data_IF_230346845191
#
_entry.id   IF_230346845191
#
_cell.length_a   1.000
_cell.length_b   1.000
_cell.length_c   1.000
_cell.angle_alpha   90.00
_cell.angle_beta   90.00
_cell.angle_gamma   90.00
#
_symmetry.space_group_name_H-M   'P 1'
#
loop_
_entity.id
_entity.type
_entity.pdbx_description
1 polymer ?
#
# COMPACT_ATOMS: atom_id res chain seq x y z
N UNK A 1 23.28 20.18 31.24
CA UNK A 1 23.70 18.74 31.28
C UNK A 1 22.14 17.33 30.24
N UNK A 2 22.25 18.13 29.20
CA UNK A 2 21.57 17.12 28.36
C UNK A 2 21.23 15.56 28.71
N UNK A 3 20.53 15.04 29.55
CA UNK A 3 20.44 13.49 29.31
C UNK A 3 20.48 13.02 28.02
N UNK A 4 21.49 11.98 27.40
CA UNK A 4 21.39 11.44 25.92
C UNK A 4 20.40 10.40 26.37
N UNK A 5 19.13 10.31 25.97
CA UNK A 5 18.32 8.92 26.34
C UNK A 5 18.85 8.00 24.94
N UNK A 6 19.11 6.90 25.16
CA UNK A 6 19.33 6.21 24.05
C UNK A 6 20.34 5.66 22.75
N UNK A 7 21.57 6.71 23.40
CA UNK A 7 22.73 6.71 22.61
C UNK A 7 23.88 6.25 23.63
N UNK A 8 24.29 4.71 22.94
CA UNK A 8 25.02 3.74 23.92
C UNK A 8 26.78 4.62 23.40
N UNK A 9 27.11 4.47 24.39
CA UNK A 9 28.64 5.06 24.85
C UNK A 9 29.40 4.76 23.42
N UNK A 10 29.18 3.49 22.50
CA UNK A 10 30.02 2.92 21.43
C UNK A 10 29.92 4.17 20.34
N UNK A 11 28.75 4.75 20.24
CA UNK A 11 28.86 6.09 19.15
C UNK A 11 29.02 7.06 19.70
N UNK A 12 29.36 7.64 20.59
CA UNK A 12 30.24 9.01 21.20
C UNK A 12 32.00 8.40 20.72
N UNK A 13 32.66 7.07 21.20
CA UNK A 13 34.00 6.60 21.97
C UNK A 13 34.83 7.14 20.57
N UNK A 14 34.30 7.44 18.95
CA UNK A 14 35.08 8.10 17.46
C UNK A 14 35.52 9.45 18.51
N UNK A 15 34.22 10.36 19.14
CA UNK A 15 34.51 11.64 19.58
C UNK A 15 34.85 11.76 20.54
N UNK A 16 35.19 10.81 21.83
CA UNK A 16 36.00 10.98 22.61
C UNK A 16 37.42 11.34 22.78
N UNK A 17 37.83 12.91 23.13
CA UNK A 17 39.16 13.26 23.52
C UNK A 17 39.32 13.92 21.82
N UNK A 18 38.11 14.19 21.23
CA UNK A 18 38.62 15.27 19.49
C UNK A 18 37.46 15.99 19.72
N UNK A 19 37.73 17.43 19.24
CA UNK A 19 37.46 17.99 18.70
C UNK A 19 36.45 17.97 17.39
N UNK A 20 37.04 17.17 16.66
CA UNK A 20 36.85 16.89 15.56
C UNK A 20 36.73 15.93 14.96
N UNK A 21 36.28 15.33 13.93
CA UNK A 21 36.48 13.67 13.10
C UNK A 21 36.50 14.07 11.91
N UNK A 22 37.33 13.63 10.89
CA UNK A 22 37.74 14.23 9.88
C UNK A 22 37.54 12.51 8.81
N UNK A 23 36.41 12.73 7.78
CA UNK A 23 36.31 11.49 7.07
C UNK A 23 36.36 12.15 6.02
N UNK A 24 37.29 10.84 5.32
CA UNK A 24 37.94 11.38 3.55
C UNK A 24 36.61 11.08 2.87
N UNK A 25 36.32 11.83 1.12
CA UNK A 25 35.09 11.55 0.62
C UNK A 25 34.81 10.67 0.38
N UNK A 26 35.81 9.40 -0.21
CA UNK A 26 36.03 8.13 -0.17
C UNK A 26 34.84 7.47 0.66
N UNK A 27 34.97 7.77 2.07
CA UNK A 27 34.39 6.73 2.95
C UNK A 27 33.22 7.40 3.55
N UNK A 28 32.70 8.42 2.80
CA UNK A 28 31.37 9.57 3.69
C UNK A 28 30.32 8.42 3.51
N UNK A 29 30.04 7.71 1.96
CA UNK A 29 28.56 6.51 2.18
C UNK A 29 29.26 5.61 2.93
N UNK A 30 30.46 5.13 3.64
CA UNK A 30 30.16 3.78 4.55
C UNK A 30 30.09 4.46 6.34
N UNK A 31 30.26 5.69 6.17
CA UNK A 31 30.53 6.53 7.31
C UNK A 31 28.80 6.61 7.98
N UNK A 32 28.39 7.06 6.70
CA UNK A 32 26.90 7.19 6.73
C UNK A 32 26.10 5.98 6.98
N UNK A 33 26.23 5.35 6.07
CA UNK A 33 25.42 3.39 6.56
C UNK A 33 25.78 3.35 7.93
N UNK A 34 27.08 3.34 8.25
CA UNK A 34 27.64 2.63 9.56
C UNK A 34 27.18 3.19 10.90
N UNK A 35 27.34 4.76 10.59
CA UNK A 35 27.49 5.52 12.01
C UNK A 35 26.01 6.48 11.94
N UNK A 36 26.37 7.69 11.37
CA UNK A 36 25.16 8.63 11.07
C UNK A 36 23.68 8.26 10.77
N UNK A 37 23.17 7.12 10.31
CA UNK A 37 22.14 6.65 9.95
C UNK A 37 21.71 5.85 11.50
N UNK A 38 22.51 5.49 11.91
CA UNK A 38 21.78 4.97 13.06
C UNK A 38 21.61 5.94 14.66
N UNK A 39 22.78 7.44 14.27
CA UNK A 39 22.41 8.64 15.26
C UNK A 39 21.74 9.16 15.03
N UNK A 40 20.87 9.25 13.40
CA UNK A 40 19.71 9.95 13.06
C UNK A 40 18.42 9.22 13.54
N UNK A 41 18.68 8.08 14.10
CA UNK A 41 16.99 7.20 14.21
C UNK A 41 16.81 7.84 15.87
N UNK A 42 17.74 8.29 16.58
CA UNK A 42 18.07 8.55 18.06
C UNK A 42 18.44 9.51 18.36
N UNK A 43 18.69 10.22 17.65
CA UNK A 43 19.01 12.14 18.00
C UNK A 43 19.15 13.05 16.87
N UNK A 44 18.55 14.16 17.01
CA UNK A 44 18.22 15.42 16.55
C UNK A 44 20.18 15.23 16.46
N UNK A 45 20.19 15.86 14.79
CA UNK A 45 21.74 16.17 14.89
C UNK A 45 22.04 17.28 13.92
N UNK A 46 22.94 18.62 14.22
CA UNK A 46 22.84 19.90 13.59
C UNK A 46 23.82 19.93 12.66
N UNK A 47 23.61 20.27 11.57
CA UNK A 47 25.06 19.74 10.59
C UNK A 47 25.01 21.22 9.68
N UNK A 48 26.60 20.98 9.58
CA UNK A 48 27.14 22.83 8.98
C UNK A 48 27.93 21.60 7.51
N UNK A 49 28.23 22.24 6.54
CA UNK A 49 28.60 21.48 5.13
C UNK A 49 27.76 20.48 4.28
N UNK A 50 26.39 20.02 4.77
CA UNK A 50 25.42 19.50 4.29
C UNK A 50 23.93 19.89 4.52
N UNK A 51 23.19 19.58 3.73
CA UNK A 51 21.91 19.79 3.94
C UNK A 51 21.21 18.35 4.84
N UNK A 52 20.34 18.60 5.61
CA UNK A 52 19.44 17.69 6.56
C UNK A 52 18.03 18.40 6.09
N UNK A 53 17.68 17.62 5.43
CA UNK A 53 15.82 17.72 4.99
C UNK A 53 15.21 16.42 5.67
N UNK A 54 14.46 16.78 6.37
CA UNK A 54 13.63 16.35 7.20
C UNK A 54 11.98 15.80 6.48
N UNK A 55 11.90 14.71 6.10
CA UNK A 55 10.28 14.12 5.24
C UNK A 55 9.52 13.76 5.83
N UNK A 56 7.87 14.04 6.90
CA UNK A 56 7.48 13.59 7.77
C UNK A 56 5.71 13.78 7.02
N UNK A 57 5.93 14.52 5.88
CA UNK A 57 4.34 14.48 5.51
C UNK A 57 3.91 13.51 4.21
N UNK A 58 2.43 13.24 4.61
CA UNK A 58 2.32 12.45 3.36
C UNK A 58 2.20 12.83 2.20
N UNK A 59 2.47 11.91 1.11
CA UNK A 59 2.20 12.61 -0.29
C UNK A 59 1.10 12.11 -0.64
N UNK A 60 0.74 10.46 -0.81
CA UNK A 60 -0.17 10.06 -1.13
C UNK A 60 -0.18 8.54 -0.41
N UNK A 61 -1.80 7.74 -0.24
CA UNK A 61 -1.80 6.66 0.73
C UNK A 61 -2.56 5.85 -0.30
N UNK A 62 -1.84 4.36 -0.54
CA UNK A 62 -2.05 4.07 -1.85
C UNK A 62 -2.84 2.50 -1.09
N UNK A 63 -4.00 1.69 -0.96
CA UNK A 63 -4.28 0.61 -0.95
C UNK A 63 -3.79 -0.41 -1.90
N UNK A 64 -3.26 -1.45 -1.78
CA UNK A 64 -2.65 -3.06 -2.37
C UNK A 64 -3.42 -4.00 -1.54
N UNK A 65 -3.62 -5.17 -2.36
CA UNK A 65 -3.49 -6.18 -2.31
C UNK A 65 -2.34 -7.02 -2.08
N UNK A 66 -2.77 -7.95 -0.52
CA UNK A 66 -2.09 -8.97 -0.18
C UNK A 66 -2.43 -10.32 -0.14
N UNK A 67 -2.56 -11.52 -0.35
CA UNK A 67 -2.21 -12.73 -0.81
C UNK A 67 -2.57 -13.82 0.52
N UNK A 68 -2.48 -13.31 1.79
CA UNK A 68 -2.76 -14.42 2.73
C UNK A 68 -2.76 -16.05 2.01
N UNK A 69 -1.40 -16.62 1.67
CA UNK A 69 -1.56 -17.99 1.66
C UNK A 69 -1.62 -18.88 2.80
N UNK A 70 -1.71 -18.87 3.91
CA UNK A 70 -2.47 -19.92 4.94
C UNK A 70 -3.77 -19.35 4.86
N UNK A 71 -4.35 -18.81 4.78
CA UNK A 71 -5.75 -18.54 4.63
C UNK A 71 -6.64 -19.18 3.90
N UNK A 72 -5.66 -18.39 2.65
CA UNK A 72 -6.43 -18.34 1.41
C UNK A 72 -7.10 -17.53 1.11
N UNK A 73 -7.03 -15.78 2.05
CA UNK A 73 -8.02 -15.07 1.50
C UNK A 73 -6.77 -13.96 1.08
N UNK A 74 -7.44 -12.96 0.33
CA UNK A 74 -7.15 -11.46 -0.06
C UNK A 74 -7.06 -10.57 1.58
N UNK A 75 -6.09 -9.78 1.75
CA UNK A 75 -6.08 -8.74 2.65
C UNK A 75 -5.81 -7.22 1.75
N UNK A 76 -5.61 -6.08 2.15
CA UNK A 76 -5.44 -5.13 1.91
C UNK A 76 -4.26 -4.27 3.13
N UNK A 77 -3.17 -3.61 2.37
CA UNK A 77 -2.37 -2.57 3.22
C UNK A 77 -2.05 -1.40 2.85
N UNK A 78 -1.56 -0.26 3.23
CA UNK A 78 -1.38 0.64 2.77
C UNK A 78 -0.36 1.48 2.48
N UNK A 79 0.27 1.97 1.47
CA UNK A 79 1.68 2.42 1.43
C UNK A 79 1.53 3.76 1.49
N UNK A 80 2.34 4.31 2.16
CA UNK A 80 2.10 5.44 2.46
C UNK A 80 3.67 6.07 2.17
N UNK A 81 3.29 7.23 0.69
CA UNK A 81 4.73 7.76 0.35
C UNK A 81 4.81 9.41 1.65
N UNK A 82 5.72 9.11 1.74
CA UNK A 82 6.59 10.54 2.11
C UNK A 82 7.63 11.22 1.21
N UNK A 83 7.25 11.64 -0.03
CA UNK A 83 8.28 12.38 -1.38
C UNK A 83 9.15 11.54 -1.17
N UNK A 84 9.34 10.37 -1.84
CA UNK A 84 10.60 9.52 -1.89
C UNK A 84 11.44 8.19 -1.10
N UNK A 85 10.08 7.98 -0.21
CA UNK A 85 10.27 6.82 0.64
C UNK A 85 8.90 6.40 0.95
N UNK A 86 9.08 5.15 1.00
CA UNK A 86 7.20 4.41 0.96
C UNK A 86 7.57 3.86 2.44
N UNK A 87 6.77 3.91 3.17
CA UNK A 87 6.30 2.77 4.63
C UNK A 87 5.33 1.96 4.37
N UNK A 88 5.15 1.52 4.83
CA UNK A 88 4.12 0.17 4.61
C UNK A 88 3.08 0.34 5.67
N UNK A 89 1.95 -0.24 6.18
CA UNK A 89 0.83 -0.30 6.86
C UNK A 89 1.33 -0.92 8.13
N UNK A 90 1.86 -2.31 7.39
CA UNK A 90 2.21 -3.81 8.38
C UNK A 90 3.36 -3.66 8.57
N UNK A 91 3.93 -2.56 8.33
CA UNK A 91 5.87 -2.77 9.05
C UNK A 91 6.13 -2.04 10.24
N UNK A 92 6.29 -2.33 10.71
CA UNK A 92 6.92 -1.54 12.10
C UNK A 92 8.01 -0.58 11.98
N UNK A 93 8.97 -0.30 10.70
CA UNK A 93 9.71 0.69 10.73
C UNK A 93 9.17 2.07 10.80
N UNK A 94 10.18 2.52 11.77
CA UNK A 94 9.81 4.17 12.56
C UNK A 94 10.23 5.40 10.97
N UNK A 95 10.92 5.27 11.00
CA UNK A 95 12.11 5.96 9.72
C UNK A 95 12.88 5.43 9.09
N UNK A 96 13.24 6.17 7.99
CA UNK A 96 14.38 5.84 7.66
C UNK A 96 15.54 7.41 6.75
N UNK A 97 16.58 6.88 6.55
CA UNK A 97 17.65 8.08 6.21
C UNK A 97 18.07 7.14 4.87
N UNK A 98 18.11 8.65 3.63
CA UNK A 98 18.90 8.17 2.37
C UNK A 98 20.11 9.09 2.45
N UNK A 99 21.10 8.94 2.05
CA UNK A 99 21.90 10.00 1.19
C UNK A 99 22.22 9.92 0.16
N UNK A 100 22.27 11.76 -0.41
CA UNK A 100 22.15 11.90 -1.99
C UNK A 100 23.39 12.82 -1.99
N UNK A 101 24.32 12.48 -2.78
CA UNK A 101 25.52 12.98 -3.53
C UNK A 101 25.66 14.00 -4.52
N UNK A 102 25.02 15.19 -4.84
CA UNK A 102 24.70 15.94 -6.09
C UNK A 102 26.17 16.00 -6.50
N UNK A 103 25.86 16.61 -8.00
CA UNK A 103 26.88 16.86 -9.10
C UNK A 103 27.69 17.93 -8.53
N UNK A 104 27.58 18.73 -7.75
CA UNK A 104 28.80 19.37 -7.14
C UNK A 104 29.22 19.47 -6.12
N UNK A 105 29.48 18.06 -6.01
CA UNK A 105 30.05 17.75 -4.00
C UNK A 105 29.02 17.37 -3.11
N UNK A 106 27.61 18.12 -3.11
CA UNK A 106 27.42 18.75 -2.33
C UNK A 106 26.42 17.65 -1.59
N UNK A 107 26.82 16.96 -0.07
CA UNK A 107 25.66 15.97 0.22
C UNK A 107 24.56 16.68 1.04
N UNK A 108 23.96 15.70 0.96
CA UNK A 108 21.98 16.16 1.25
C UNK A 108 21.97 14.76 1.96
N UNK A 109 21.22 15.02 3.26
CA UNK A 109 20.59 13.29 4.03
C UNK A 109 19.40 13.64 3.91
N UNK A 110 18.25 12.70 3.45
CA UNK A 110 17.10 13.12 3.73
C UNK A 110 16.71 11.75 5.19
N UNK A 111 16.00 12.66 5.81
CA UNK A 111 15.44 11.67 6.79
C UNK A 111 13.72 11.43 7.36
N UNK A 112 13.20 10.64 6.50
CA UNK A 112 12.13 10.27 6.49
C UNK A 112 11.67 9.70 7.46
N UNK A 113 10.37 10.48 8.67
CA UNK A 113 10.10 10.31 10.22
C UNK A 113 8.51 9.97 9.56
N UNK A 114 8.09 8.63 10.26
CA UNK A 114 6.25 8.65 10.11
C UNK A 114 5.85 9.21 11.12
N UNK A 115 4.80 9.84 10.16
CA UNK A 115 3.87 10.49 10.55
C UNK A 115 2.29 9.68 11.60
N UNK A 116 2.84 8.89 12.88
CA UNK A 116 1.69 7.81 12.97
C UNK A 116 0.33 8.75 12.98
N UNK A 117 0.34 9.92 13.60
CA UNK A 117 -0.79 10.65 13.80
C UNK A 117 -1.46 10.55 12.36
N UNK A 118 -1.27 10.99 11.28
CA UNK A 118 -2.07 11.03 10.10
C UNK A 118 -2.17 9.53 9.80
N UNK A 119 -1.52 8.39 9.68
CA UNK A 119 -1.93 7.43 9.32
C UNK A 119 -2.63 6.87 9.70
N UNK A 120 -2.87 6.89 11.49
CA UNK A 120 -4.04 6.31 12.28
C UNK A 120 -4.98 6.88 11.76
N UNK A 121 -5.80 8.23 10.66
CA UNK A 121 -6.50 9.09 10.02
C UNK A 121 -6.85 7.85 9.17
N UNK A 122 -6.10 7.41 8.25
CA UNK A 122 -6.23 6.92 7.08
C UNK A 122 -6.59 5.27 7.72
N UNK A 123 -6.15 4.77 8.98
CA UNK A 123 -6.77 3.52 9.63
C UNK A 123 -8.15 3.51 10.52
N UNK A 124 -8.35 4.48 10.74
CA UNK A 124 -10.17 4.97 11.13
C UNK A 124 -11.33 5.06 10.11
N UNK A 125 -10.82 5.36 8.22
CA UNK A 125 -11.64 5.78 7.54
C UNK A 125 -11.96 3.68 6.99
N UNK A 126 -10.59 3.35 7.11
CA UNK A 126 -11.15 2.03 6.27
C UNK A 126 -11.49 1.17 7.79
N UNK A 127 -11.36 1.43 9.06
CA UNK A 127 -12.60 1.08 9.74
C UNK A 127 -13.30 1.35 10.40
N UNK A 128 -13.98 2.52 9.69
CA UNK A 128 -15.41 3.05 9.80
C UNK A 128 -16.12 2.27 8.26
N UNK A 129 -15.59 1.75 7.49
CA UNK A 129 -16.08 0.76 6.24
C UNK A 129 -16.04 -0.33 6.48
N UNK A 130 -15.59 -1.05 7.84
CA UNK A 130 -15.86 -2.42 7.88
C UNK A 130 -15.09 -3.32 8.11
N UNK A 131 -13.67 -2.33 7.56
CA UNK A 131 -12.51 -3.13 7.63
C UNK A 131 -11.56 -3.67 9.24
N UNK A 132 -11.21 -4.71 9.45
CA UNK A 132 -10.55 -4.92 10.48
C UNK A 132 -9.19 -5.33 10.40
N UNK A 133 -8.26 -4.26 11.21
CA UNK A 133 -6.89 -3.94 11.35
C UNK A 133 -6.26 -5.26 12.15
N UNK A 134 -5.25 -5.86 11.15
CA UNK A 134 -4.66 -6.84 11.82
C UNK A 134 -3.13 -6.76 11.47
N UNK A 135 -2.88 -5.73 13.04
CA UNK A 135 -1.09 -5.20 12.93
C UNK A 135 -1.08 -4.14 11.05
N UNK A 136 -1.77 -3.77 11.02
CA UNK A 136 -1.41 -2.37 9.37
C UNK A 136 -2.15 -3.48 8.53
N UNK A 137 -2.58 -4.68 8.62
CA UNK A 137 -3.23 -5.29 7.61
C UNK A 137 -4.77 -4.81 8.03
N UNK A 138 -5.67 -5.09 6.32
CA UNK A 138 -7.07 -4.85 6.73
C UNK A 138 -7.95 -5.90 6.11
N UNK A 139 -8.70 -6.29 6.61
CA UNK A 139 -10.02 -7.49 6.46
C UNK A 139 -11.06 -7.25 6.40
N UNK A 140 -11.87 -7.97 6.20
CA UNK A 140 -13.21 -8.13 6.60
C UNK A 140 -12.92 -9.44 7.52
N UNK A 141 -14.23 -9.32 8.26
CA UNK A 141 -15.08 -10.83 8.94
C UNK A 141 -15.60 -11.81 8.28
N UNK A 142 -14.38 -12.57 6.69
CA UNK A 142 -15.52 -12.87 5.98
C UNK A 142 -14.36 -14.19 5.72
N UNK A 143 -14.93 -15.50 5.58
CA UNK A 143 -14.41 -16.22 5.05
C UNK A 143 -14.16 -16.59 3.51
N UNK A 144 -14.55 -15.78 2.85
CA UNK A 144 -14.70 -16.12 0.95
C UNK A 144 -13.28 -15.25 1.14
N UNK A 145 -12.55 -16.13 0.28
CA UNK A 145 -11.18 -15.73 -0.43
C UNK A 145 -11.44 -14.21 -1.07
N UNK A 146 -12.05 -13.39 -1.70
CA UNK A 146 -12.47 -12.33 -1.93
C UNK A 146 -13.55 -11.22 -1.17
N UNK A 147 -14.21 -11.56 0.11
CA UNK A 147 -14.71 -10.69 0.99
C UNK A 147 -13.86 -9.29 0.91
N UNK A 148 -12.89 -9.01 1.08
CA UNK A 148 -11.65 -7.70 1.46
C UNK A 148 -11.96 -7.18 -0.17
N UNK A 149 -12.07 -7.77 -1.40
CA UNK A 149 -12.09 -7.06 -2.67
C UNK A 149 -13.51 -6.57 -2.42
N UNK A 150 -14.35 -7.38 -2.72
CA UNK A 150 -16.11 -7.15 -2.24
C UNK A 150 -16.31 -5.95 -1.82
N UNK A 151 -15.66 -6.02 -0.27
CA UNK A 151 -15.49 -4.97 0.84
C UNK A 151 -15.06 -3.79 -0.28
N UNK A 152 -13.76 -3.68 -0.47
CA UNK A 152 -13.34 -2.27 -0.83
C UNK A 152 -13.88 -2.00 -2.27
N UNK A 153 -14.41 -2.73 -3.33
CA UNK A 153 -15.28 -2.14 -4.20
C UNK A 153 -16.52 -1.42 -4.17
N UNK A 154 -17.29 -2.18 -3.19
CA UNK A 154 -18.20 -1.67 -2.21
C UNK A 154 -18.12 0.27 -1.60
N UNK A 155 -17.07 0.60 -1.48
CA UNK A 155 -16.48 1.68 -0.77
C UNK A 155 -15.08 2.68 -1.61
N UNK A 156 -15.84 2.06 -2.84
CA UNK A 156 -14.15 2.50 -3.82
C UNK A 156 -14.49 4.08 -4.00
N UNK A 157 -15.75 4.55 -4.51
CA UNK A 157 -15.75 6.11 -4.82
C UNK A 157 -15.33 6.69 -3.67
N UNK A 158 -16.13 6.57 -2.14
CA UNK A 158 -15.90 7.09 -1.13
C UNK A 158 -14.42 6.82 -0.39
N UNK A 159 -13.72 5.80 -0.82
CA UNK A 159 -11.83 5.94 -0.43
C UNK A 159 -11.07 6.45 -1.62
N UNK A 160 -11.77 6.85 -2.73
CA UNK A 160 -11.16 7.85 -3.97
C UNK A 160 -11.70 8.90 -3.35
N UNK A 161 -12.50 9.72 -2.60
CA UNK A 161 -13.32 10.92 -2.37
C UNK A 161 -12.19 11.00 -1.33
N UNK A 162 -11.63 10.29 -0.52
CA UNK A 162 -10.97 10.52 0.68
C UNK A 162 -9.66 10.76 0.18
N UNK A 163 -9.10 10.44 -1.08
CA UNK A 163 -7.71 10.64 -1.32
C UNK A 163 -6.80 9.07 -1.45
N UNK A 164 -7.15 8.13 -1.12
CA UNK A 164 -6.87 7.30 -1.77
C UNK A 164 -6.46 6.58 -3.08
N UNK A 165 -5.53 6.39 -2.81
CA UNK A 165 -5.27 5.22 -4.16
C UNK A 165 -5.54 4.35 -4.54
N UNK A 166 -6.13 3.57 -5.49
CA UNK A 166 -6.64 1.76 -5.03
C UNK A 166 -5.90 0.89 -6.00
N UNK A 167 -4.91 0.43 -5.69
CA UNK A 167 -4.19 -0.96 -7.06
C UNK A 167 -5.21 -1.66 -7.18
N UNK A 168 -4.98 -1.99 -8.00
CA UNK A 168 -5.78 -3.13 -9.36
C UNK A 168 -5.43 -4.29 -8.06
N UNK A 169 -6.36 -5.31 -8.23
CA UNK A 169 -5.83 -6.59 -7.87
C UNK A 169 -5.17 -7.53 -9.09
N UNK A 170 -4.56 -8.11 -8.80
CA UNK A 170 -4.01 -8.99 -9.64
C UNK A 170 -3.75 -10.42 -9.22
N UNK A 171 -4.35 -11.30 -10.20
CA UNK A 171 -3.95 -12.78 -10.45
C UNK A 171 -3.63 -13.67 -11.44
N UNK A 172 -2.73 -14.27 -10.90
CA UNK A 172 -1.65 -14.57 -12.34
C UNK A 172 -1.10 -13.74 -13.05
N UNK A 173 -1.00 -12.36 -13.27
CA UNK A 173 0.40 -11.67 -13.13
C UNK A 173 -1.04 -10.33 -14.68
N UNK A 174 -3.02 -10.39 -14.15
CA UNK A 174 -3.31 -10.20 -14.75
C UNK A 174 -3.92 -9.26 -13.94
N UNK A 175 -4.01 -7.94 -13.74
CA UNK A 175 -5.31 -6.98 -13.49
C UNK A 175 -6.82 -7.23 -13.28
N UNK A 176 -6.98 -7.25 -12.08
CA UNK A 176 -8.94 -7.61 -12.14
C UNK A 176 -9.41 -6.09 -12.03
N UNK A 177 -10.69 -6.45 -13.04
CA UNK A 177 -11.22 -5.04 -12.87
C UNK A 177 -12.43 -4.70 -12.13
N UNK A 178 -11.99 -3.45 -11.29
CA UNK A 178 -12.47 -2.86 -10.16
C UNK A 178 -13.53 -1.90 -10.13
N UNK A 179 -14.50 -2.49 -11.19
CA UNK A 179 -15.56 -1.87 -11.66
C UNK A 179 -17.16 -2.96 -10.84
N UNK A 180 -18.02 -2.47 -10.10
CA UNK A 180 -19.14 -3.00 -10.09
C UNK A 180 -19.96 -4.20 -10.72
N UNK A 181 -20.54 -5.18 -10.50
CA UNK A 181 -21.47 -6.13 -11.50
C UNK A 181 -22.51 -4.99 -12.07
N UNK A 182 -22.78 -5.36 -12.98
CA UNK A 182 -24.26 -4.93 -13.07
C UNK A 182 -24.95 -5.80 -14.40
N UNK A 183 -26.35 -6.30 -13.69
CA UNK A 183 -27.25 -7.17 -14.21
C UNK A 183 -28.24 -6.89 -15.44
N UNK A 184 -28.12 -6.69 -16.62
CA UNK A 184 -28.12 -6.46 -17.45
C UNK A 184 -29.74 -7.72 -18.16
N UNK A 185 -31.19 -7.06 -18.40
CA UNK A 185 -32.09 -8.12 -18.69
C UNK A 185 -32.59 -7.60 -20.29
N UNK A 186 -32.73 -7.99 -20.85
CA UNK A 186 -33.13 -7.94 -22.56
C UNK A 186 -34.23 -9.21 -22.62
N UNK A 187 -35.66 -8.58 -22.67
CA UNK A 187 -36.58 -9.68 -23.07
C UNK A 187 -36.58 -9.53 -24.65
N UNK A 188 -36.71 -10.78 -25.63
CA UNK A 188 -36.66 -10.57 -26.89
C UNK A 188 -38.35 -11.09 -26.91
N UNK A 189 -38.95 -10.96 -27.58
CA UNK A 189 -40.72 -10.81 -27.99
C UNK A 189 -40.61 -12.41 -29.26
N UNK A 190 -41.01 -13.45 -28.46
CA UNK A 190 -41.25 -14.48 -29.74
C UNK A 190 -42.79 -14.40 -29.88
N UNK A 191 -42.92 -14.90 -31.53
CA UNK A 191 -44.33 -15.22 -32.07
C UNK A 191 -45.16 -16.08 -31.12
N UNK A 192 -45.86 -16.17 -30.49
CA UNK A 192 -46.54 -17.37 -29.36
C UNK A 192 -46.49 -17.37 -27.59
N UNK A 193 -47.09 -16.02 -26.98
CA UNK A 193 -46.83 -15.78 -25.88
C UNK A 193 -46.13 -16.41 -24.98
N UNK A 194 -44.57 -16.61 -25.19
CA UNK A 194 -43.69 -16.87 -24.97
C UNK A 194 -42.34 -15.81 -24.67
N UNK A 195 -41.71 -15.57 -23.47
CA UNK A 195 -41.05 -14.30 -23.13
C UNK A 195 -39.37 -15.49 -23.37
N UNK A 196 -38.43 -14.75 -23.42
CA UNK A 196 -36.79 -14.96 -23.68
C UNK A 196 -36.25 -13.95 -23.10
N UNK A 197 -35.89 -14.17 -21.38
CA UNK A 197 -35.09 -12.81 -20.83
C UNK A 197 -33.94 -13.78 -21.37
N UNK A 198 -32.99 -12.43 -22.19
CA UNK A 198 -31.64 -12.98 -21.97
C UNK A 198 -30.86 -11.70 -20.53
N UNK A 199 -30.11 -12.67 -19.64
CA UNK A 199 -29.35 -12.24 -18.64
C UNK A 199 -27.66 -11.66 -19.48
N UNK A 200 -27.77 -10.76 -18.84
CA UNK A 200 -26.40 -10.17 -19.40
C UNK A 200 -25.36 -9.65 -17.93
N UNK A 201 -24.18 -9.77 -17.80
CA UNK A 201 -23.43 -9.26 -16.70
C UNK A 201 -22.92 -8.17 -17.77
N UNK A 202 -22.67 -7.05 -17.30
CA UNK A 202 -21.31 -5.73 -17.39
C UNK A 202 -20.56 -5.50 -16.25
N UNK A 203 -19.48 -5.63 -16.63
CA UNK A 203 -18.37 -4.66 -15.68
C UNK A 203 -17.53 -4.02 -16.64
N UNK A 204 -17.47 -2.86 -16.26
CA UNK A 204 -17.07 -1.74 -16.80
C UNK A 204 -17.45 -1.70 -18.43
N UNK A 205 -16.51 -1.92 -18.92
CA UNK A 205 -16.66 -2.21 -20.41
C UNK A 205 -16.89 -3.53 -21.08
N UNK A 206 -16.74 -4.51 -20.01
CA UNK A 206 -16.85 -5.98 -20.25
C UNK A 206 -18.29 -6.36 -19.87
N UNK A 207 -18.73 -7.19 -21.17
CA UNK A 207 -20.18 -7.70 -20.97
C UNK A 207 -19.84 -8.89 -22.10
N UNK A 208 -20.95 -9.96 -20.89
CA UNK A 208 -20.87 -11.20 -21.47
C UNK A 208 -22.24 -12.27 -20.73
N UNK A 209 -22.63 -13.09 -21.42
CA UNK A 209 -24.16 -13.35 -21.38
C UNK A 209 -23.91 -14.36 -19.74
N UNK A 210 -24.93 -14.57 -18.81
CA UNK A 210 -24.82 -14.59 -17.14
C UNK A 210 -24.65 -16.47 -17.44
N UNK A 211 -25.11 -17.73 -18.47
CA UNK A 211 -25.11 -18.47 -18.86
C UNK A 211 -23.55 -18.92 -18.73
N UNK A 212 -23.00 -17.84 -18.81
CA UNK A 212 -21.09 -18.68 -19.03
C UNK A 212 -20.75 -18.48 -17.60
N UNK A 213 -21.21 -17.93 -16.81
CA UNK A 213 -20.64 -18.11 -15.58
C UNK A 213 -21.54 -19.94 -14.89
N UNK A 214 -22.48 -20.31 -14.72
CA UNK A 214 -23.36 -21.43 -14.13
C UNK A 214 -22.34 -22.26 -14.03
N UNK A 215 -21.51 -22.76 -14.98
CA UNK A 215 -20.52 -23.55 -14.22
C UNK A 215 -19.69 -23.10 -13.36
N UNK A 216 -19.02 -21.93 -12.93
CA UNK A 216 -18.62 -21.40 -11.88
C UNK A 216 -19.07 -21.25 -10.86
N UNK A 217 -20.72 -20.83 -11.08
CA UNK A 217 -21.64 -20.83 -10.06
C UNK A 217 -21.55 -22.47 -9.35
N UNK A 218 -22.33 -23.28 -10.03
CA UNK A 218 -21.95 -24.82 -10.01
C UNK A 218 -20.77 -25.55 -8.93
N UNK A 219 -19.48 -25.26 -9.87
CA UNK A 219 -18.45 -25.25 -9.09
C UNK A 219 -17.74 -24.85 -7.64
N UNK A 220 -18.90 -23.81 -7.44
CA UNK A 220 -18.12 -22.84 -6.24
C UNK A 220 -17.06 -22.07 -6.77
N UNK A 221 -16.64 -21.91 -8.22
CA UNK A 221 -15.25 -21.36 -8.68
C UNK A 221 -15.50 -19.92 -9.10
N UNK A 222 -14.99 -18.75 -8.05
CA UNK A 222 -15.25 -17.42 -7.71
C UNK A 222 -14.17 -16.32 -8.95
N UNK A 223 -13.25 -17.53 -9.86
CA UNK A 223 -13.03 -16.74 -10.79
C UNK A 223 -13.51 -17.30 -11.78
N UNK A 224 -13.58 -16.70 -12.78
CA UNK A 224 -14.34 -16.32 -14.49
C UNK A 224 -13.47 -16.30 -15.29
N UNK A 225 -12.98 -16.62 -16.38
CA UNK A 225 -12.13 -15.76 -17.15
C UNK A 225 -12.99 -15.99 -18.56
N UNK A 226 -12.83 -15.05 -19.13
CA UNK A 226 -13.82 -14.76 -20.34
C UNK A 226 -13.34 -15.22 -21.93
N UNK A 227 -13.82 -15.51 -22.53
CA UNK A 227 -13.29 -16.15 -23.89
C UNK A 227 -11.98 -14.82 -24.54
N UNK A 228 -12.19 -13.35 -23.94
CA UNK A 228 -10.92 -13.01 -24.21
C UNK A 228 -9.87 -12.74 -23.80
N UNK A 229 -10.18 -13.66 -22.19
CA UNK A 229 -9.06 -14.01 -21.12
C UNK A 229 -8.97 -12.85 -20.11
N UNK A 230 -9.95 -11.86 -20.23
CA UNK A 230 -9.90 -11.23 -18.57
C UNK A 230 -10.74 -12.17 -18.09
N UNK A 231 -10.13 -12.13 -16.66
CA UNK A 231 -10.60 -12.22 -15.09
C UNK A 231 -11.54 -11.51 -14.51
N UNK A 232 -12.54 -12.65 -13.94
CA UNK A 232 -13.57 -11.82 -13.05
C UNK A 232 -13.62 -12.30 -11.82
N UNK A 233 -13.81 -11.90 -10.59
CA UNK A 233 -14.88 -12.15 -9.61
C UNK A 233 -16.13 -12.35 -9.47
N UNK A 234 -16.49 -13.47 -9.49
CA UNK A 234 -17.89 -13.52 -9.42
C UNK A 234 -18.34 -14.31 -7.88
#
# INVERSE_FOLDING_TARGET
LMKLKDINALHIKPFLDKTEVFIPEKLIPEYFNKFLKEVLKKAEISTIGFDMIQKSVIISSKIKFLHDVFTNRYKIYIEFDYDGYIFYSNQSKKSHSSLEILPNEQIRIYNYKRNHLEELKNYHILEEMGFINEGGNFSVEDTYPFATYFQLLLHKEELLSKGFIIESLEIGGKSIEMDPFELLFEETKMENDWFDINIWVQQGENRFHFSSLVKNIKENNPIYISSKGNIFII
#
